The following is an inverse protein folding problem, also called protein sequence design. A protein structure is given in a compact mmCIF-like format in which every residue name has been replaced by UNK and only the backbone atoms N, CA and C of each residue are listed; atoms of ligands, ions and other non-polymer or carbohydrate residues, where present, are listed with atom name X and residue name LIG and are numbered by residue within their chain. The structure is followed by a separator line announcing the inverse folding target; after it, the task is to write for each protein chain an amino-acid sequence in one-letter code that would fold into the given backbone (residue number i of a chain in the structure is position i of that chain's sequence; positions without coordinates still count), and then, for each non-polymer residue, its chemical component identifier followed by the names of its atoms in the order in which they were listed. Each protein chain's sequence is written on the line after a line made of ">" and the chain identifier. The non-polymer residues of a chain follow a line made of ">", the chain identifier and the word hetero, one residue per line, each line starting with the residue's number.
data_IF_333092059993
#
_entry.id   IF_333092059993
#
_cell.length_a   1.000
_cell.length_b   1.000
_cell.length_c   1.000
_cell.angle_alpha   90.00
_cell.angle_beta   90.00
_cell.angle_gamma   90.00
#
_symmetry.space_group_name_H-M   'P 1'
#
loop_
_entity.id
_entity.type
_entity.pdbx_description
1 polymer ?
#
# COMPACT_ATOMS: atom_id res chain seq x y z
N UNK A 1 -1.54 33.95 -1.32
CA UNK A 1 -2.03 32.80 -2.37
C UNK A 1 -2.84 33.23 -3.69
N UNK A 2 -2.06 32.99 -4.99
CA UNK A 2 -2.26 33.83 -6.12
C UNK A 2 -3.78 32.62 -7.02
N UNK A 3 -4.16 33.17 -7.81
CA UNK A 3 -5.97 32.04 -8.43
C UNK A 3 -4.62 31.62 -9.40
N UNK A 4 -5.08 30.13 -9.69
CA UNK A 4 -4.23 29.70 -10.85
C UNK A 4 -4.44 30.18 -12.32
N UNK A 5 -5.49 30.58 -12.43
CA UNK A 5 -5.76 31.54 -13.86
C UNK A 5 -5.22 32.82 -14.02
N UNK A 6 -4.34 33.64 -12.91
CA UNK A 6 -3.82 34.41 -12.88
C UNK A 6 -2.17 34.59 -12.87
N UNK A 7 -1.69 33.21 -12.69
CA UNK A 7 -0.62 32.46 -13.01
C UNK A 7 0.38 33.23 -14.47
N UNK A 8 1.28 33.73 -14.58
CA UNK A 8 1.75 34.29 -16.17
C UNK A 8 2.78 33.06 -16.22
N UNK A 9 3.08 33.33 -17.76
CA UNK A 9 4.42 32.49 -18.29
C UNK A 9 5.99 32.87 -17.29
N UNK A 10 6.54 32.13 -16.76
CA UNK A 10 8.02 32.56 -15.94
C UNK A 10 7.31 32.52 -14.63
N UNK A 11 6.44 32.83 -13.87
CA UNK A 11 6.29 32.81 -12.79
C UNK A 11 6.56 31.17 -12.02
N UNK A 12 7.33 31.61 -11.15
CA UNK A 12 7.90 29.98 -9.85
C UNK A 12 6.36 29.89 -8.80
N UNK A 13 5.86 28.32 -8.82
CA UNK A 13 4.87 28.60 -8.66
C UNK A 13 5.63 27.58 -7.34
N UNK A 14 5.24 27.05 -5.87
CA UNK A 14 5.03 25.99 -5.00
C UNK A 14 3.91 25.58 -4.96
N UNK A 15 3.83 23.83 -5.53
CA UNK A 15 3.28 22.86 -5.51
C UNK A 15 3.12 22.25 -4.24
N UNK A 16 2.17 21.80 -3.76
CA UNK A 16 1.95 21.01 -2.41
C UNK A 16 0.84 20.02 -3.18
N UNK A 17 1.33 18.98 -3.48
CA UNK A 17 0.12 17.80 -3.86
C UNK A 17 -0.44 17.59 -2.50
N UNK A 18 -1.63 17.57 -2.72
CA UNK A 18 -2.29 16.71 -1.64
C UNK A 18 -2.20 15.26 -1.38
N UNK A 19 -1.29 14.91 -0.49
CA UNK A 19 -0.97 13.63 0.04
C UNK A 19 -1.77 13.37 1.11
N UNK A 20 -1.97 11.99 1.46
CA UNK A 20 -2.19 11.64 2.92
C UNK A 20 -1.16 10.44 3.13
N UNK A 21 -0.43 9.96 4.47
CA UNK A 21 -0.51 9.39 5.23
C UNK A 21 -0.99 8.95 6.61
N UNK A 22 -1.16 7.66 6.32
CA UNK A 22 -1.37 6.98 7.99
C UNK A 22 -0.72 5.86 8.44
N UNK A 23 -0.41 5.87 10.03
CA UNK A 23 -0.18 4.83 10.64
C UNK A 23 -1.01 3.68 11.46
N UNK A 24 -0.98 2.48 11.34
CA UNK A 24 -1.52 2.20 12.30
C UNK A 24 -1.52 1.68 13.55
N UNK A 25 -1.45 2.49 14.37
CA UNK A 25 -0.69 1.80 15.85
C UNK A 25 -1.56 0.89 16.38
N UNK A 26 -1.34 -0.58 16.72
CA UNK A 26 -2.03 -1.47 17.32
C UNK A 26 -1.52 -1.47 18.76
N UNK A 27 -0.54 -1.11 19.51
CA UNK A 27 -0.30 -0.74 21.23
C UNK A 27 0.33 0.78 21.35
N UNK A 28 0.55 1.36 22.42
CA UNK A 28 0.76 2.13 22.59
C UNK A 28 2.44 2.66 22.70
N UNK A 29 3.02 1.18 22.63
CA UNK A 29 4.45 1.20 22.39
C UNK A 29 4.75 1.25 20.88
N UNK A 30 3.94 1.28 19.84
CA UNK A 30 4.04 1.46 18.47
C UNK A 30 4.70 2.80 18.41
N UNK A 31 3.75 3.41 19.36
CA UNK A 31 4.56 4.89 18.87
C UNK A 31 5.88 5.63 18.64
N UNK A 32 6.44 4.84 19.63
CA UNK A 32 8.23 4.96 19.77
C UNK A 32 8.96 4.66 18.88
N UNK A 33 8.22 3.75 17.85
CA UNK A 33 8.95 3.13 16.69
C UNK A 33 8.47 4.00 15.74
N UNK A 34 7.81 5.46 15.25
CA UNK A 34 8.05 5.91 14.67
C UNK A 34 9.12 7.01 14.31
N UNK A 35 9.65 6.37 13.54
CA UNK A 35 11.39 7.16 13.33
C UNK A 35 10.92 8.14 12.40
N UNK A 36 11.74 9.86 12.00
CA UNK A 36 11.61 10.30 11.20
C UNK A 36 13.25 10.53 10.53
N UNK A 37 13.51 10.75 9.70
CA UNK A 37 15.25 11.37 9.26
C UNK A 37 15.17 12.71 8.85
N UNK A 38 16.39 13.33 8.38
CA UNK A 38 16.10 14.54 8.65
C UNK A 38 15.55 15.40 7.35
N UNK A 39 15.42 14.72 6.70
CA UNK A 39 14.36 14.83 5.54
C UNK A 39 12.91 14.61 5.89
N UNK A 40 12.27 14.76 6.94
CA UNK A 40 11.31 14.36 7.20
C UNK A 40 10.46 12.59 6.70
N UNK A 41 11.08 11.68 6.32
CA UNK A 41 10.54 10.65 5.55
C UNK A 41 10.73 9.67 6.82
N UNK A 42 10.02 9.18 7.42
CA UNK A 42 9.78 7.93 7.89
C UNK A 42 10.28 6.46 7.58
N UNK A 43 11.21 6.18 8.82
CA UNK A 43 11.71 5.18 8.77
C UNK A 43 11.56 3.71 8.36
N UNK A 44 11.36 2.83 7.24
CA UNK A 44 11.07 1.97 6.99
C UNK A 44 9.62 1.73 6.15
N UNK A 45 9.37 3.10 5.43
CA UNK A 45 8.20 3.65 4.57
C UNK A 45 8.29 3.20 3.73
N UNK A 46 7.21 2.16 3.49
CA UNK A 46 7.10 1.81 2.13
C UNK A 46 7.07 2.87 0.97
N UNK A 47 7.88 2.18 -0.13
CA UNK A 47 8.30 3.35 -1.13
C UNK A 47 6.93 3.96 -2.01
N UNK A 48 5.47 3.55 -1.85
CA UNK A 48 4.17 4.20 -2.40
C UNK A 48 3.27 5.32 -1.23
N UNK A 49 4.75 5.59 0.22
CA UNK A 49 3.99 6.68 0.84
C UNK A 49 4.81 7.54 0.65
N UNK A 50 4.17 8.98 1.19
CA UNK A 50 2.35 9.24 1.43
C UNK A 50 1.77 9.08 0.14
N UNK A 51 0.63 8.54 0.18
CA UNK A 51 -0.17 8.42 -0.90
C UNK A 51 -0.68 10.14 -1.61
N UNK A 52 -0.91 9.85 -2.96
CA UNK A 52 -1.86 10.90 -3.85
C UNK A 52 -3.02 10.57 -3.22
N UNK A 53 -4.16 11.83 -2.77
CA UNK A 53 -5.16 11.68 -2.40
C UNK A 53 -6.37 11.38 -3.80
N UNK A 54 -5.84 11.64 -4.92
CA UNK A 54 -6.33 11.11 -6.08
C UNK A 54 -6.34 9.32 -6.43
N UNK A 55 -5.28 8.84 -5.55
CA UNK A 55 -4.78 7.48 -5.16
C UNK A 55 -5.63 6.44 -4.37
N UNK A 56 -6.27 7.13 -3.51
CA UNK A 56 -6.96 6.75 -2.35
C UNK A 56 -8.36 6.16 -2.89
N UNK A 57 -8.60 6.42 -4.19
CA UNK A 57 -9.21 5.58 -5.43
C UNK A 57 -8.86 4.11 -5.43
N UNK A 58 -7.56 4.00 -5.29
CA UNK A 58 -7.55 2.57 -5.88
C UNK A 58 -6.90 1.80 -4.00
N UNK A 59 -7.53 2.57 -3.07
CA UNK A 59 -7.72 1.65 -1.87
C UNK A 59 -9.41 1.12 -1.51
N UNK A 60 -10.38 2.22 -2.33
CA UNK A 60 -11.55 1.44 -2.67
C UNK A 60 -11.79 0.52 -3.61
N UNK A 61 -10.92 0.40 -4.88
CA UNK A 61 -10.75 -0.82 -5.62
C UNK A 61 -10.12 -1.81 -4.61
N UNK A 62 -9.30 -1.71 -3.77
CA UNK A 62 -9.03 -2.93 -3.17
C UNK A 62 -9.60 -3.36 -1.70
N UNK A 63 -10.50 -2.34 -1.28
CA UNK A 63 -12.18 -2.42 -0.65
C UNK A 63 -13.17 -3.75 -0.95
N UNK A 64 -13.44 -3.85 -2.31
CA UNK A 64 -14.15 -4.60 -3.46
C UNK A 64 -13.55 -5.62 -3.26
N UNK A 65 -12.04 -5.69 -3.78
CA UNK A 65 -11.69 -7.21 -4.19
C UNK A 65 -11.11 -7.66 -2.56
N UNK A 66 -11.12 -7.51 -1.25
CA UNK A 66 -11.00 -7.81 -0.06
C UNK A 66 -12.24 -8.85 0.41
N UNK A 67 -13.21 -7.94 0.12
CA UNK A 67 -14.43 -8.11 0.76
C UNK A 67 -15.17 -9.64 -0.12
N UNK A 68 -14.01 -10.34 -1.36
CA UNK A 68 -14.21 -11.74 -1.64
C UNK A 68 -13.73 -12.70 -0.72
N UNK A 69 -12.72 -12.05 0.00
CA UNK A 69 -11.90 -12.82 1.03
C UNK A 69 -12.87 -13.07 2.44
N UNK A 70 -12.82 -14.29 3.32
CA UNK A 70 -12.84 -14.04 4.45
C UNK A 70 -11.78 -13.62 5.24
N UNK A 71 -11.90 -12.62 6.56
CA UNK A 71 -11.11 -12.46 7.58
C UNK A 71 -10.03 -12.75 7.64
N UNK A 72 -9.97 -14.09 7.90
CA UNK A 72 -8.62 -14.94 8.50
C UNK A 72 -8.16 -15.17 7.39
N UNK A 73 -8.33 -15.69 6.34
CA UNK A 73 -7.69 -15.89 4.75
C UNK A 73 -6.78 -14.12 4.64
N UNK A 74 -7.62 -13.34 4.58
CA UNK A 74 -7.10 -11.93 4.67
C UNK A 74 -5.96 -11.82 5.03
N UNK A 75 -6.18 -11.99 6.89
CA UNK A 75 -4.82 -11.51 7.73
C UNK A 75 -3.88 -12.79 6.90
N UNK A 76 -4.28 -13.82 7.10
CA UNK A 76 -2.97 -14.90 6.64
C UNK A 76 -2.16 -14.30 5.40
N UNK A 77 -2.66 -13.67 4.30
CA UNK A 77 -2.41 -13.23 3.15
C UNK A 77 -1.26 -11.93 3.33
N UNK A 78 -2.07 -10.88 4.04
CA UNK A 78 -1.32 -10.05 4.67
C UNK A 78 0.08 -10.56 5.28
N UNK A 79 -0.03 -11.19 6.41
CA UNK A 79 0.70 -11.25 7.17
C UNK A 79 1.74 -12.15 6.35
N UNK A 80 1.22 -13.60 5.44
CA UNK A 80 2.67 -13.77 4.89
C UNK A 80 3.59 -13.17 3.74
N UNK A 81 2.78 -12.08 3.29
CA UNK A 81 3.38 -11.12 2.21
C UNK A 81 4.71 -9.97 3.19
N UNK A 82 3.97 -9.91 4.72
CA UNK A 82 4.82 -8.72 5.55
C UNK A 82 6.14 -9.75 5.91
N UNK A 83 5.79 -10.87 6.13
CA UNK A 83 7.12 -11.69 6.74
C UNK A 83 7.91 -12.15 5.93
N UNK A 84 7.50 -12.74 4.49
CA UNK A 84 8.38 -12.46 3.55
C UNK A 84 9.04 -11.70 3.40
N UNK A 85 8.55 -10.51 2.88
CA UNK A 85 9.16 -9.19 2.72
C UNK A 85 10.14 -8.52 3.97
N UNK A 86 10.09 -8.78 5.02
CA UNK A 86 11.04 -9.00 6.49
C UNK A 86 12.24 -9.41 6.07
N UNK A 87 11.75 -11.40 5.78
CA UNK A 87 12.29 -12.40 5.93
C UNK A 87 13.57 -12.11 4.71
N UNK A 88 13.10 -11.77 3.49
CA UNK A 88 14.14 -11.65 2.64
C UNK A 88 14.36 -10.42 1.57
N UNK A 89 14.46 -9.58 2.16
CA UNK A 89 14.28 -7.91 1.84
C UNK A 89 14.37 -7.50 0.64
N UNK A 90 13.90 -8.18 -0.44
CA UNK A 90 13.37 -8.00 -1.64
C UNK A 90 14.03 -7.00 -2.43
N UNK A 91 14.92 -7.39 -3.47
CA UNK A 91 15.71 -6.05 -4.07
C UNK A 91 14.39 -6.04 -5.41
N UNK A 92 14.58 -4.39 -6.11
CA UNK A 92 13.98 -4.05 -6.98
C UNK A 92 13.51 -5.29 -8.25
N UNK A 93 14.57 -6.24 -8.12
CA UNK A 93 14.53 -7.26 -9.57
C UNK A 93 13.56 -8.57 -8.88
N UNK A 94 13.66 -8.52 -7.56
CA UNK A 94 12.72 -9.45 -6.93
C UNK A 94 11.26 -8.74 -7.02
N UNK A 95 11.29 -7.96 -7.25
CA UNK A 95 9.32 -7.02 -7.28
C UNK A 95 9.38 -7.44 -8.42
N UNK A 96 9.90 -7.17 -9.44
CA UNK A 96 9.46 -7.27 -11.08
C UNK A 96 8.77 -8.59 -11.46
N UNK A 97 7.40 -8.26 -12.57
CA UNK A 97 7.02 -9.30 -13.18
C UNK A 97 7.97 -10.79 -13.25
N UNK A 98 8.14 -11.82 -12.37
CA UNK A 98 8.39 -13.03 -13.16
C UNK A 98 9.89 -12.89 -11.91
N UNK A 99 10.15 -11.62 -10.70
CA UNK A 99 10.73 -12.45 -9.87
C UNK A 99 10.47 -12.61 -8.76
N UNK A 100 11.27 -13.12 -7.91
CA UNK A 100 11.07 -14.32 -6.80
C UNK A 100 10.05 -13.59 -5.48
N UNK A 101 9.85 -12.72 -4.91
CA UNK A 101 8.80 -12.44 -4.34
C UNK A 101 7.37 -11.97 -5.40
N UNK A 102 7.84 -11.55 -6.45
CA UNK A 102 6.78 -11.10 -7.12
C UNK A 102 5.78 -12.72 -7.14
N UNK A 103 6.30 -13.55 -8.19
CA UNK A 103 5.60 -14.93 -7.93
C UNK A 103 5.30 -15.62 -6.61
N UNK A 104 6.17 -15.17 -6.03
CA UNK A 104 5.81 -15.71 -4.40
C UNK A 104 4.38 -15.11 -3.96
N UNK A 105 3.89 -13.83 -4.05
CA UNK A 105 3.03 -12.63 -4.09
C UNK A 105 1.85 -13.33 -5.44
N UNK A 106 1.90 -13.89 -6.18
CA UNK A 106 1.08 -14.07 -7.36
C UNK A 106 0.45 -15.31 -6.82
N UNK A 107 1.41 -16.14 -6.37
CA UNK A 107 0.66 -17.76 -6.14
C UNK A 107 0.10 -17.49 -5.01
N UNK A 108 0.07 -16.81 -3.95
CA UNK A 108 -0.47 -16.39 -2.65
C UNK A 108 -1.75 -15.84 -3.15
N UNK A 109 -1.86 -15.05 -3.83
CA UNK A 109 -2.88 -14.56 -4.17
C UNK A 109 -3.85 -15.20 -5.41
N UNK A 110 -3.26 -15.93 -6.38
CA UNK A 110 -3.93 -17.02 -7.23
C UNK A 110 -4.49 -18.37 -6.75
N UNK A 111 -3.93 -18.34 -5.19
CA UNK A 111 -4.36 -19.88 -4.61
C UNK A 111 -5.56 -19.44 -3.35
N UNK A 112 -5.56 -17.95 -3.32
CA UNK A 112 -6.49 -17.78 -2.20
C UNK A 112 -8.03 -18.39 -2.86
N UNK A 113 -9.04 -18.77 -1.72
CA UNK A 113 -10.22 -18.86 -1.69
C UNK A 113 -11.63 -18.04 -1.96
N UNK A 114 -10.87 -17.00 -2.77
CA UNK A 114 -12.02 -16.18 -3.26
C UNK A 114 -13.23 -16.85 -3.67
N UNK A 115 -14.63 -15.87 -3.32
CA UNK A 115 -15.76 -16.13 -3.67
C UNK A 115 -16.18 -15.64 -4.86
N UNK A 116 -14.96 -14.83 -5.84
CA UNK A 116 -15.00 -14.90 -6.83
C UNK A 116 -13.56 -14.10 -6.99
N UNK A 117 -13.04 -15.37 -8.54
CA UNK A 117 -11.88 -14.96 -8.65
C UNK A 117 -11.64 -13.43 -9.34
N UNK A 118 -10.46 -12.92 -8.92
CA UNK A 118 -10.01 -11.66 -9.50
C UNK A 118 -9.55 -11.80 -11.08
N UNK A 119 -10.13 -10.99 -11.46
CA UNK A 119 -9.81 -11.03 -13.36
C UNK A 119 -8.82 -10.82 -14.00
N UNK A 120 -8.07 -9.64 -12.83
CA UNK A 120 -6.42 -9.32 -13.21
C UNK A 120 -6.04 -9.30 -11.99
N UNK A 121 -5.34 -10.76 -11.98
CA UNK A 121 -4.20 -11.14 -11.22
C UNK A 121 -2.78 -10.57 -11.11
N UNK A 122 -2.67 -9.95 -12.07
CA UNK A 122 -0.95 -9.55 -11.83
C UNK A 122 -1.49 -8.09 -11.59
N UNK A 123 -2.57 -7.18 -11.73
CA UNK A 123 -2.74 -6.03 -10.90
C UNK A 123 -2.65 -6.17 -9.19
N UNK A 124 -3.46 -7.21 -8.85
CA UNK A 124 -3.51 -7.22 -7.53
C UNK A 124 -2.24 -8.10 -6.71
N UNK A 125 -1.47 -8.48 -7.50
CA UNK A 125 -0.07 -8.86 -7.68
C UNK A 125 1.25 -7.53 -7.18
N UNK A 126 1.03 -7.06 -8.35
CA UNK A 126 1.81 -5.54 -8.31
C UNK A 126 1.50 -4.66 -7.11
N UNK A 127 -0.12 -4.72 -6.63
CA UNK A 127 -0.34 -3.96 -5.30
C UNK A 127 0.13 -4.96 -4.02
N UNK A 128 0.18 -6.02 -4.20
CA UNK A 128 1.04 -6.46 -2.75
C UNK A 128 2.56 -6.56 -2.74
N UNK A 129 2.70 -6.29 -3.66
CA UNK A 129 4.56 -6.09 -3.95
C UNK A 129 4.99 -4.82 -3.92
N UNK A 130 3.85 -4.08 -3.90
CA UNK A 130 4.27 -2.50 -3.65
C UNK A 130 3.96 -1.91 -2.16
N UNK A 131 3.51 -2.97 -1.43
CA UNK A 131 2.48 -2.90 0.14
C UNK A 131 1.27 -2.12 -0.28
N UNK A 132 0.75 -1.88 -1.01
CA UNK A 132 -0.51 -1.31 -1.08
C UNK A 132 -1.66 -2.57 0.04
N UNK A 133 -1.63 -3.68 -0.29
CA UNK A 133 -2.19 -4.44 -0.24
C UNK A 133 -2.65 -4.33 1.89
N UNK A 134 -1.58 -4.30 2.05
CA UNK A 134 -0.93 -4.26 3.48
C UNK A 134 -1.57 -2.70 4.18
N UNK A 135 -1.38 -1.93 3.43
CA UNK A 135 -2.24 -0.33 3.60
C UNK A 135 -3.51 -0.54 3.80
N UNK A 136 -3.96 -1.13 2.96
CA UNK A 136 -5.49 -1.35 2.60
C UNK A 136 -5.90 -2.08 3.69
N UNK A 137 -5.45 -3.47 3.71
CA UNK A 137 -5.67 -4.21 5.11
C UNK A 137 -5.76 -3.50 6.04
N UNK A 138 -5.02 -2.39 6.55
CA UNK A 138 -4.90 -1.76 7.84
C UNK A 138 -5.82 -0.86 7.92
N UNK A 139 -6.11 -0.39 6.90
CA UNK A 139 -6.92 1.06 6.64
C UNK A 139 -8.31 0.51 6.80
N UNK A 140 -8.77 -0.71 6.11
CA UNK A 140 -10.35 -1.10 6.20
C UNK A 140 -10.54 -2.29 7.24
N UNK A 141 -9.31 -2.90 7.30
CA UNK A 141 -9.88 -3.99 8.50
C UNK A 141 -9.48 -3.92 9.93
N UNK A 142 -8.61 -2.90 10.31
CA UNK A 142 -8.65 -2.53 11.78
C UNK A 142 -9.20 -1.05 12.07
N UNK A 143 -9.77 -0.47 11.32
CA UNK A 143 -10.40 0.35 11.25
C UNK A 143 -11.88 1.16 11.02
N UNK A 144 -12.64 -1.01 11.00
CA UNK A 144 -13.97 -0.79 10.88
C UNK A 144 -14.74 -0.48 9.56
N UNK A 145 -13.81 0.28 8.69
CA UNK A 145 -14.53 1.16 7.78
C UNK A 145 -15.42 -0.17 6.30
N UNK A 146 -16.32 -1.45 7.37
CA UNK A 146 -16.96 -1.88 6.52
C UNK A 146 -18.07 -2.41 6.78
#
# INVERSE_FOLDING_TARGET
>A
MVHIQNLRKNDSILLYPSTVDFEYLDSSATRFEIAYNEEGQRFGMNKNRPYLLSDFNKLEDFKKLVAQLNKNQLYYIAQMIQTKREDWNPTSKDCENGGVFWNFCFDLIKTAKWKNSPKDIEKWTNYAVEGYFEDAFNLYMRLNMI
#
